data_IF_111497403286
#
_entry.id   IF_111497403286
#
_cell.length_a   1.000
_cell.length_b   1.000
_cell.length_c   1.000
_cell.angle_alpha   90.00
_cell.angle_beta   90.00
_cell.angle_gamma   90.00
#
_symmetry.space_group_name_H-M   'P 1'
#
loop_
_entity.id
_entity.type
_entity.pdbx_description
1 polymer ?
#
# COMPACT_ATOMS: atom_id res chain seq x y z
N UNK A 1 -5.31 12.19 18.85
CA UNK A 1 -5.01 12.41 17.58
C UNK A 1 -4.26 11.41 16.82
N UNK A 2 -4.38 11.01 15.90
CA UNK A 2 -3.31 10.30 15.16
C UNK A 2 -2.28 10.81 14.19
N UNK A 3 -1.28 10.09 14.69
CA UNK A 3 0.12 10.95 14.22
C UNK A 3 0.11 10.96 12.92
N UNK A 4 -0.35 12.53 12.15
CA UNK A 4 -0.29 12.30 10.80
C UNK A 4 1.07 12.39 9.85
N UNK A 5 1.73 13.05 10.85
CA UNK A 5 3.17 13.12 10.37
C UNK A 5 3.98 11.10 10.33
N UNK A 6 3.52 10.67 11.12
CA UNK A 6 4.08 9.52 11.05
C UNK A 6 3.21 8.36 10.36
N UNK A 7 2.28 8.50 9.57
CA UNK A 7 1.50 7.88 8.43
C UNK A 7 1.99 8.82 7.09
N UNK A 8 2.52 10.01 7.24
CA UNK A 8 3.40 10.60 5.81
C UNK A 8 4.46 9.76 5.47
N UNK A 9 5.33 9.41 7.05
CA UNK A 9 6.73 8.97 6.63
C UNK A 9 6.51 7.87 6.73
N UNK A 10 5.38 6.90 6.97
CA UNK A 10 5.01 5.90 6.42
C UNK A 10 5.07 5.50 4.73
N UNK A 11 3.84 6.38 4.53
CA UNK A 11 4.09 6.59 2.88
C UNK A 11 4.99 6.98 2.07
N UNK A 12 5.94 8.07 2.93
CA UNK A 12 7.29 7.79 2.18
C UNK A 12 8.18 6.58 1.78
N UNK A 13 8.31 5.78 2.93
CA UNK A 13 9.00 4.44 2.86
C UNK A 13 8.27 3.49 1.93
N UNK A 14 6.80 3.64 1.96
CA UNK A 14 6.14 2.98 0.86
C UNK A 14 6.56 2.92 -0.51
N UNK A 15 6.13 4.58 -0.90
CA UNK A 15 6.92 4.75 -1.84
C UNK A 15 8.13 4.40 -2.72
N UNK A 16 9.10 4.57 -1.49
CA UNK A 16 10.41 4.27 -2.04
C UNK A 16 10.58 2.87 -2.45
N UNK A 17 9.93 1.24 -1.66
CA UNK A 17 9.59 0.45 -2.21
C UNK A 17 8.71 0.24 -3.66
N UNK A 18 8.05 1.32 -3.92
CA UNK A 18 7.26 1.23 -5.35
C UNK A 18 8.34 1.49 -5.73
N UNK A 19 9.48 2.38 -5.66
CA UNK A 19 10.09 2.63 -7.16
C UNK A 19 11.21 1.44 -7.34
N UNK A 20 11.45 1.23 -6.70
CA UNK A 20 12.46 -0.10 -6.78
C UNK A 20 11.84 -1.11 -7.07
N UNK A 21 10.77 -1.84 -6.77
CA UNK A 21 9.86 -2.69 -7.28
C UNK A 21 9.60 -2.56 -8.75
N UNK A 22 9.03 -1.28 -9.18
CA UNK A 22 8.92 -0.83 -10.33
C UNK A 22 10.77 -0.83 -10.99
N UNK A 23 11.06 -0.58 -11.03
CA UNK A 23 12.10 -0.77 -11.51
C UNK A 23 12.82 -1.80 -11.91
N UNK A 24 12.44 -2.81 -10.79
CA UNK A 24 13.34 -4.60 -10.86
C UNK A 24 11.77 -5.21 -12.24
N UNK A 25 10.98 -4.79 -11.78
CA UNK A 25 9.62 -5.56 -12.80
C UNK A 25 10.17 -4.97 -14.01
N UNK A 26 10.42 -3.84 -14.56
CA UNK A 26 10.69 -3.20 -16.04
C UNK A 26 12.30 -3.42 -16.08
N UNK A 27 12.82 -4.52 -15.56
CA UNK A 27 14.16 -4.42 -16.05
C UNK A 27 13.96 -5.51 -17.47
N UNK A 28 15.18 -5.83 -18.29
CA UNK A 28 15.52 -7.02 -19.17
C UNK A 28 15.29 -8.07 -19.14
N UNK A 29 15.96 -8.52 -18.05
CA UNK A 29 15.98 -9.71 -17.00
C UNK A 29 15.89 -9.66 -15.87
N UNK A 30 14.69 -10.70 -15.56
CA UNK A 30 13.96 -10.30 -14.21
C UNK A 30 14.85 -11.00 -13.08
N UNK A 31 15.70 -12.03 -13.23
CA UNK A 31 16.88 -12.99 -12.67
C UNK A 31 17.89 -12.15 -12.24
N UNK A 32 18.03 -10.64 -12.85
CA UNK A 32 19.22 -10.23 -12.11
C UNK A 32 18.82 -9.79 -11.06
N UNK A 33 17.39 -8.89 -11.05
CA UNK A 33 16.68 -8.75 -10.21
C UNK A 33 15.89 -9.12 -8.52
N UNK A 34 16.16 -10.73 -8.93
CA UNK A 34 14.90 -11.39 -8.31
C UNK A 34 14.90 -11.06 -6.99
N UNK A 35 15.97 -11.44 -6.25
CA UNK A 35 16.72 -11.50 -5.29
C UNK A 35 16.02 -9.86 -4.40
N UNK A 36 16.11 -9.22 -5.08
CA UNK A 36 15.67 -7.55 -4.94
C UNK A 36 14.30 -7.75 -4.19
N UNK A 37 13.52 -8.07 -5.88
CA UNK A 37 12.13 -8.54 -5.89
C UNK A 37 11.16 -8.75 -4.52
N UNK A 38 11.81 -10.31 -4.51
CA UNK A 38 11.66 -11.03 -3.22
C UNK A 38 11.59 -9.95 -2.54
N UNK A 39 12.76 -9.73 -1.78
CA UNK A 39 12.90 -8.64 -0.51
C UNK A 39 11.98 -7.44 -0.37
N UNK A 40 11.87 -6.79 -1.49
CA UNK A 40 11.22 -5.83 -1.42
C UNK A 40 10.05 -5.68 -1.25
N UNK A 41 9.09 -6.97 -1.94
CA UNK A 41 7.75 -7.19 -1.93
C UNK A 41 7.61 -7.63 -0.73
N UNK A 42 8.27 -8.51 0.20
CA UNK A 42 8.00 -9.36 1.68
C UNK A 42 7.97 -7.83 2.41
N UNK A 43 9.10 -6.66 2.27
CA UNK A 43 9.28 -5.48 2.96
C UNK A 43 8.14 -5.10 2.69
N UNK A 44 7.60 -4.36 1.59
CA UNK A 44 6.42 -3.43 1.40
C UNK A 44 5.05 -3.86 2.11
N UNK A 45 4.98 -5.65 2.26
CA UNK A 45 4.30 -6.41 2.88
C UNK A 45 3.82 -6.22 4.51
N UNK A 46 4.93 -6.03 4.66
CA UNK A 46 5.22 -5.52 6.35
C UNK A 46 4.94 -4.11 6.40
N UNK A 47 5.67 -3.16 5.91
CA UNK A 47 4.84 -1.59 5.71
C UNK A 47 3.39 -1.83 5.57
N UNK A 48 3.03 -2.03 4.86
CA UNK A 48 1.48 -1.75 4.84
C UNK A 48 0.70 -2.73 5.70
N UNK A 49 1.40 -3.62 6.44
CA UNK A 49 0.35 -4.23 7.62
C UNK A 49 0.30 -3.56 8.79
N UNK A 50 1.96 -2.72 8.61
CA UNK A 50 1.67 -1.84 10.43
C UNK A 50 1.09 -0.81 9.76
N UNK A 51 1.06 0.04 8.46
CA UNK A 51 0.72 1.27 8.31
C UNK A 51 -1.20 1.09 8.43
N UNK A 52 -1.91 0.00 7.74
CA UNK A 52 -3.26 -0.19 7.75
C UNK A 52 -3.66 -0.80 9.26
N UNK A 53 -3.01 -1.04 9.87
CA UNK A 53 -2.99 -1.51 11.28
C UNK A 53 -3.37 -0.18 12.08
N UNK A 54 -1.96 0.78 11.51
CA UNK A 54 -2.26 2.07 12.63
C UNK A 54 -3.47 2.62 11.72
N UNK A 55 -4.06 3.09 10.79
CA UNK A 55 -5.21 3.27 10.52
C UNK A 55 -6.37 3.18 10.70
N UNK A 56 -6.45 1.52 10.97
CA UNK A 56 -7.68 1.13 11.17
C UNK A 56 -7.95 1.25 13.33
N UNK A 57 -7.22 1.23 13.41
CA UNK A 57 -7.24 1.44 14.85
C UNK A 57 -7.27 2.68 15.59
N UNK A 58 -6.59 3.52 14.95
CA UNK A 58 -6.08 4.94 15.27
C UNK A 58 -7.19 5.92 14.34
N UNK A 59 -6.78 5.68 13.53
CA UNK A 59 -7.35 7.09 12.13
C UNK A 59 -8.99 6.60 12.13
N UNK A 60 -9.56 5.77 11.45
CA UNK A 60 -10.53 5.50 11.10
C UNK A 60 -11.62 5.42 11.82
N UNK A 61 -11.60 5.25 12.98
CA UNK A 61 -12.49 5.48 14.48
C UNK A 61 -12.59 6.47 14.28
N UNK A 62 -11.57 7.32 14.71
CA UNK A 62 -11.49 8.43 15.34
C UNK A 62 -12.44 9.45 14.60
N UNK A 63 -11.78 9.46 12.97
CA UNK A 63 -12.41 10.40 11.95
C UNK A 63 -14.22 9.80 11.69
N UNK A 64 -14.34 8.74 12.04
CA UNK A 64 -15.92 8.29 11.69
C UNK A 64 -16.96 9.28 12.92
N UNK A 65 -16.38 9.29 13.81
CA UNK A 65 -17.04 10.03 15.26
C UNK A 65 -16.86 11.63 15.38
N UNK A 66 -16.02 11.73 14.34
CA UNK A 66 -16.30 13.43 13.70
C UNK A 66 -17.84 13.77 13.68
N UNK A 67 -17.49 15.53 14.09
CA UNK A 67 -18.79 16.26 13.38
C UNK A 67 -19.12 16.65 12.15
N UNK A 68 -17.57 16.69 11.33
CA UNK A 68 -17.77 16.84 9.89
C UNK A 68 -18.25 15.61 9.32
N UNK A 69 -19.60 15.79 8.59
CA UNK A 69 -19.73 15.15 7.78
C UNK A 69 -19.19 14.31 6.85
N UNK A 70 -18.15 15.07 5.62
CA UNK A 70 -17.20 15.35 4.85
C UNK A 70 -16.40 14.22 5.10
N UNK A 71 -15.82 14.26 6.58
CA UNK A 71 -14.77 13.27 7.11
C UNK A 71 -14.87 11.96 7.56
N UNK A 72 -16.40 11.57 8.29
CA UNK A 72 -17.24 10.31 8.36
C UNK A 72 -16.79 9.56 7.13
N UNK A 73 -17.71 10.58 5.78
CA UNK A 73 -17.82 9.87 4.92
C UNK A 73 -16.65 9.49 4.15
N UNK A 74 -15.78 10.28 4.19
CA UNK A 74 -13.96 9.98 3.45
C UNK A 74 -13.61 8.39 4.33
N UNK A 75 -13.24 8.62 5.65
CA UNK A 75 -12.86 7.74 6.91
C UNK A 75 -13.67 6.44 6.23
N UNK A 76 -14.89 6.01 5.94
CA UNK A 76 -15.44 4.87 6.11
C UNK A 76 -14.96 4.34 4.48
N UNK A 77 -15.32 5.19 3.85
CA UNK A 77 -15.16 5.14 1.86
C UNK A 77 -13.83 4.58 2.18
N UNK A 78 -12.67 5.18 2.90
CA UNK A 78 -11.36 5.04 2.49
C UNK A 78 -10.54 3.63 3.18
N UNK A 79 -11.46 3.36 4.46
CA UNK A 79 -11.52 2.26 5.50
C UNK A 79 -12.13 1.00 4.45
N UNK A 80 -13.15 1.11 3.88
CA UNK A 80 -13.60 -0.02 3.02
C UNK A 80 -12.57 -0.47 1.75
N UNK A 81 -12.22 0.77 1.07
CA UNK A 81 -11.39 0.45 0.35
C UNK A 81 -9.91 -0.08 0.83
N UNK A 82 -9.71 0.15 1.22
CA UNK A 82 -8.25 -0.07 2.06
C UNK A 82 -8.19 -1.19 2.55
N UNK A 83 -9.10 -2.44 3.03
CA UNK A 83 -9.57 -3.30 3.64
C UNK A 83 -9.43 -4.81 2.44
N UNK A 84 -10.49 -4.05 1.12
CA UNK A 84 -10.48 -4.46 -0.20
C UNK A 84 -8.77 -4.75 -0.72
N UNK A 85 -7.90 -3.79 -0.50
CA UNK A 85 -6.97 -3.49 -1.27
C UNK A 85 -5.96 -4.58 -0.46
N UNK A 86 -5.76 -4.47 0.63
CA UNK A 86 -5.22 -4.96 1.67
C UNK A 86 -5.27 -7.03 1.13
N UNK A 87 -6.34 -7.17 1.13
CA UNK A 87 -6.85 -8.80 0.69
C UNK A 87 -6.30 -8.78 -0.66
N UNK A 88 -6.34 -7.92 -1.76
CA UNK A 88 -5.70 -8.51 -3.37
C UNK A 88 -4.26 -8.55 -3.12
N UNK A 89 -3.96 -7.46 -2.41
CA UNK A 89 -2.24 -7.57 -1.90
C UNK A 89 -1.44 -8.87 -0.96
N UNK A 90 -2.39 -9.26 -0.44
CA UNK A 90 -2.05 -10.63 0.38
C UNK A 90 -2.16 -11.87 0.03
N UNK A 91 -2.65 -11.60 -1.19
CA UNK A 91 -3.22 -12.95 -2.27
C UNK A 91 -2.40 -12.63 -3.25
N UNK A 92 -1.52 -11.39 -3.86
CA UNK A 92 -0.38 -11.75 -4.54
C UNK A 92 0.84 -11.34 -4.02
N UNK A 93 0.86 -11.28 -2.61
CA UNK A 93 2.28 -11.91 -1.88
C UNK A 93 2.32 -13.45 -1.94
N UNK A 94 1.16 -13.83 -1.62
CA UNK A 94 1.26 -15.22 -1.59
C UNK A 94 1.48 -16.12 -2.66
N UNK A 95 1.42 -15.53 -3.47
CA UNK A 95 1.44 -16.39 -4.68
C UNK A 95 2.61 -15.71 -5.89
N UNK A 96 3.29 -14.98 -4.57
CA UNK A 96 5.00 -14.43 -5.57
C UNK A 96 5.90 -14.07 -4.12
N UNK A 97 5.72 -14.56 -3.00
CA UNK A 97 6.77 -14.46 -1.81
C UNK A 97 8.14 -15.12 -2.24
N UNK A 98 8.44 -16.01 -3.01
CA UNK A 98 9.58 -16.65 -2.85
C UNK A 98 10.21 -16.64 -4.20
N UNK A 99 11.16 -16.97 -4.34
CA UNK A 99 11.98 -17.05 -5.80
C UNK A 99 11.21 -17.77 -6.74
N UNK A 100 11.18 -19.12 -6.41
CA UNK A 100 10.21 -19.89 -7.07
C UNK A 100 9.13 -19.57 -7.61
N UNK A 101 7.99 -19.42 -7.05
CA UNK A 101 7.27 -18.92 -7.10
C UNK A 101 6.47 -17.98 -8.06
N UNK A 102 7.70 -16.71 -8.53
CA UNK A 102 7.91 -15.87 -9.53
C UNK A 102 8.50 -16.39 -10.63
N UNK A 103 9.53 -17.01 -10.84
CA UNK A 103 10.25 -18.04 -12.29
C UNK A 103 8.95 -18.93 -12.48
N UNK A 104 8.02 -19.64 -11.38
CA UNK A 104 7.19 -20.68 -11.86
C UNK A 104 5.69 -19.83 -12.89
N UNK A 105 5.65 -18.57 -12.65
CA UNK A 105 4.82 -17.75 -13.31
C UNK A 105 4.87 -15.97 -13.33
N UNK A 106 5.88 -16.03 -14.29
CA UNK A 106 6.96 -14.92 -14.31
C UNK A 106 5.95 -14.02 -14.99
N UNK A 107 5.34 -14.09 -15.76
CA UNK A 107 4.31 -13.16 -16.46
C UNK A 107 2.91 -12.90 -16.00
N UNK A 108 2.35 -13.27 -14.97
CA UNK A 108 1.46 -13.12 -13.64
C UNK A 108 2.04 -12.10 -12.71
N UNK A 109 3.24 -12.80 -12.95
CA UNK A 109 4.18 -11.75 -11.90
C UNK A 109 4.34 -10.49 -11.93
N UNK A 110 4.79 -9.94 -13.01
CA UNK A 110 4.93 -8.81 -14.31
C UNK A 110 3.42 -7.75 -14.19
N UNK A 111 2.52 -8.88 -14.93
CA UNK A 111 1.39 -8.15 -15.03
C UNK A 111 0.60 -8.13 -13.33
N UNK A 112 0.52 -8.81 -12.68
CA UNK A 112 -0.04 -8.46 -11.52
C UNK A 112 0.54 -7.52 -10.52
N UNK A 113 1.83 -7.39 -10.61
CA UNK A 113 2.95 -6.57 -9.84
C UNK A 113 2.48 -5.19 -10.31
N UNK A 114 2.37 -5.14 -11.32
CA UNK A 114 1.67 -3.56 -12.34
C UNK A 114 0.29 -3.29 -11.40
N UNK A 115 -0.41 -4.16 -11.49
CA UNK A 115 -1.78 -3.94 -10.86
C UNK A 115 -1.94 -3.35 -9.49
N UNK A 116 -1.41 -4.17 -8.95
CA UNK A 116 -1.30 -3.94 -7.64
C UNK A 116 -0.61 -3.00 -6.93
N UNK A 117 0.34 -2.72 -7.58
CA UNK A 117 1.68 -1.15 -7.24
C UNK A 117 0.20 0.06 -7.65
N UNK A 118 0.06 -0.06 -8.78
CA UNK A 118 -1.20 0.50 -9.01
C UNK A 118 -2.14 0.92 -8.20
N UNK A 119 -2.50 0.30 -7.58
CA UNK A 119 -3.55 0.27 -6.68
C UNK A 119 -3.33 0.89 -5.58
N UNK A 120 -2.51 0.14 -4.65
CA UNK A 120 -1.66 0.75 -3.51
C UNK A 120 -1.71 2.52 -3.73
N UNK A 121 -0.61 2.92 -5.04
CA UNK A 121 -0.13 4.03 -5.26
C UNK A 121 -1.26 4.95 -5.29
N UNK A 122 -2.40 4.45 -5.97
CA UNK A 122 -3.70 5.63 -5.78
C UNK A 122 -4.17 5.84 -4.72
N UNK A 123 -3.80 4.30 -3.65
CA UNK A 123 -4.82 4.90 -2.21
C UNK A 123 -3.95 5.53 -1.24
N UNK A 124 -2.63 5.12 -1.36
CA UNK A 124 -2.22 5.95 -0.99
C UNK A 124 -1.86 8.15 -1.53
N UNK A 125 -2.20 8.05 -2.19
CA UNK A 125 -2.36 9.34 -3.24
C UNK A 125 -3.42 9.97 -2.71
N UNK A 126 -4.78 9.14 -2.56
CA UNK A 126 -5.75 9.96 -2.29
C UNK A 126 -5.93 10.11 -0.85
N UNK A 127 -5.11 9.58 0.04
CA UNK A 127 -5.13 10.14 1.62
C UNK A 127 -4.56 11.53 1.98
N UNK A 128 -3.05 11.18 1.11
CA UNK A 128 -2.15 12.81 1.23
C UNK A 128 -2.90 13.40 0.47
N UNK A 129 -3.95 13.90 -0.70
CA UNK A 129 -4.33 14.57 -1.57
C UNK A 129 -5.91 15.60 -0.71
N UNK A 130 -6.32 14.20 -0.09
CA UNK A 130 -7.43 14.56 -0.10
C UNK A 130 -7.66 14.35 1.89
N UNK A 131 -7.87 13.18 2.24
CA UNK A 131 -8.07 12.78 3.77
C UNK A 131 -6.76 13.69 4.44
N UNK A 132 -5.47 13.24 4.94
CA UNK A 132 -4.74 13.93 5.44
C UNK A 132 -4.88 16.45 5.34
N UNK A 133 -5.13 16.37 4.02
CA UNK A 133 -4.88 18.04 4.23
C UNK A 133 -6.07 18.70 5.08
N UNK A 134 -7.49 17.76 4.97
CA UNK A 134 -8.71 18.48 5.86
C UNK A 134 -8.55 17.99 6.94
N UNK A 135 -7.71 17.12 8.05
CA UNK A 135 -7.79 16.31 9.66
C UNK A 135 -6.36 17.61 9.78
N UNK A 136 -5.75 17.89 8.96
CA UNK A 136 -4.95 19.38 9.03
C UNK A 136 -5.47 20.59 9.24
N UNK A 137 -6.60 20.82 8.40
CA UNK A 137 -7.48 22.09 8.92
C UNK A 137 -8.61 21.94 9.83
N UNK A 138 -8.63 21.01 10.50
CA UNK A 138 -9.46 20.91 12.37
C UNK A 138 -8.27 21.55 13.18
#
# INVERSE_FOLDING_TARGET
MANISNLERQHGEIRELFLVIKEGINANDIKENLDSLVKNINILAGKINVHMHSEDKFLYPTLIESEDEDLRKLAKEYGEEMGTIHGDFSDYKNKFNTKYKILNDTDSFLKESKEILKLLESRISKEDMHLYPKIKAL
#
